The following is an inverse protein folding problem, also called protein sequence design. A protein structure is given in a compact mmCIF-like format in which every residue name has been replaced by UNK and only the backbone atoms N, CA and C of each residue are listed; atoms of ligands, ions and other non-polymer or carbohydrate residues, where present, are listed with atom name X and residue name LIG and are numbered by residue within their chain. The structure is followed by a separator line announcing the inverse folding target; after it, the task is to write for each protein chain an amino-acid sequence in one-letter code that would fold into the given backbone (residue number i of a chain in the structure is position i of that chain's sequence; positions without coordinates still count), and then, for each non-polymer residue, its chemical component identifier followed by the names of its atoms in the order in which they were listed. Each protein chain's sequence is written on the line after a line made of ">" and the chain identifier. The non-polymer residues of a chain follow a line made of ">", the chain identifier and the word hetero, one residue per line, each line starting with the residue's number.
data_IF_389124134301
#
_entry.id   IF_389124134301
#
_cell.length_a   1.000
_cell.length_b   1.000
_cell.length_c   1.000
_cell.angle_alpha   90.00
_cell.angle_beta   90.00
_cell.angle_gamma   90.00
#
_symmetry.space_group_name_H-M   'P 1'
#
loop_
_entity.id
_entity.type
_entity.pdbx_description
1 polymer ?
#
# COMPACT_ATOMS: atom_id res chain seq x y z
N UNK A 1 6.65 -11.00 22.33
CA UNK A 1 7.16 -12.01 21.05
C UNK A 1 7.38 -11.75 19.77
N UNK A 2 8.84 -12.02 19.14
CA UNK A 2 8.69 -11.68 17.18
C UNK A 2 8.38 -12.59 16.87
N UNK A 3 7.62 -11.77 15.84
CA UNK A 3 6.72 -13.11 14.33
C UNK A 3 7.34 -13.61 13.98
N UNK A 4 7.45 -14.86 12.96
CA UNK A 4 8.31 -15.98 12.60
C UNK A 4 7.61 -16.15 11.40
N UNK A 5 6.59 -16.55 11.29
CA UNK A 5 5.94 -17.21 10.41
C UNK A 5 4.51 -16.15 9.68
N UNK A 6 4.38 -15.25 8.84
CA UNK A 6 3.61 -14.32 8.34
C UNK A 6 2.82 -15.48 7.38
N UNK A 7 1.72 -14.93 7.13
CA UNK A 7 1.19 -15.75 5.79
C UNK A 7 0.29 -14.04 5.09
N UNK A 8 0.41 -13.39 4.08
CA UNK A 8 -0.62 -12.58 3.42
C UNK A 8 -1.18 -13.51 2.24
N UNK A 9 -2.31 -12.96 2.65
CA UNK A 9 -3.81 -12.94 2.43
C UNK A 9 -3.88 -12.27 1.08
N UNK A 10 -3.54 -12.83 -0.46
CA UNK A 10 -4.03 -12.24 -1.58
C UNK A 10 -2.53 -11.63 -2.34
N UNK A 11 -2.28 -12.59 -3.57
CA UNK A 11 -1.24 -11.98 -4.33
C UNK A 11 -1.48 -11.01 -5.41
N UNK A 12 -2.20 -10.02 -4.95
CA UNK A 12 -2.29 -9.27 -5.41
C UNK A 12 -0.77 -7.79 -6.29
N UNK A 13 -0.61 -6.64 -6.24
CA UNK A 13 0.56 -6.06 -6.91
C UNK A 13 0.98 -5.91 -5.22
N UNK A 14 0.36 -5.23 -4.30
CA UNK A 14 1.06 -5.06 -2.87
C UNK A 14 1.30 -6.00 -2.05
N UNK A 15 -0.16 -6.82 -2.26
CA UNK A 15 0.31 -8.25 -1.56
C UNK A 15 1.68 -9.02 -2.09
N UNK A 16 2.16 -9.38 -3.12
CA UNK A 16 3.36 -9.57 -3.38
C UNK A 16 4.41 -9.28 -3.36
N UNK A 17 4.33 -7.86 -3.30
CA UNK A 17 4.92 -7.22 -2.81
C UNK A 17 5.74 -7.28 -0.83
N UNK A 18 4.83 -7.00 -0.16
CA UNK A 18 4.59 -7.52 1.12
C UNK A 18 5.55 -8.68 1.70
N UNK A 19 4.80 -9.92 0.68
CA UNK A 19 5.44 -11.15 0.65
C UNK A 19 6.86 -11.25 0.59
N UNK A 20 6.95 -10.45 -0.61
CA UNK A 20 8.63 -10.75 -1.20
C UNK A 20 9.47 -9.79 -0.27
N UNK A 21 8.63 -9.10 0.45
CA UNK A 21 9.71 -7.71 1.19
C UNK A 21 10.11 -8.99 2.62
N UNK A 22 9.28 -9.44 3.07
CA UNK A 22 9.06 -10.03 4.34
C UNK A 22 9.98 -11.08 4.34
N UNK A 23 9.67 -11.76 3.39
CA UNK A 23 10.84 -13.27 2.99
C UNK A 23 12.18 -12.50 2.64
N UNK A 24 12.47 -11.52 2.10
CA UNK A 24 14.21 -10.98 2.04
C UNK A 24 14.53 -10.59 3.05
N UNK A 25 13.87 -10.02 3.98
CA UNK A 25 13.91 -9.64 5.57
C UNK A 25 14.39 -10.97 6.54
N UNK A 26 14.07 -11.94 5.66
CA UNK A 26 14.12 -13.52 6.54
C UNK A 26 13.01 -14.25 7.14
N UNK A 27 11.50 -13.79 6.81
CA UNK A 27 10.69 -14.44 7.18
C UNK A 27 10.62 -15.54 6.35
N UNK A 28 9.21 -16.57 7.27
CA UNK A 28 8.91 -17.74 6.82
C UNK A 28 7.45 -17.33 6.21
N UNK A 29 7.26 -17.41 4.77
CA UNK A 29 6.48 -16.32 4.15
C UNK A 29 5.62 -17.71 3.27
N UNK A 30 3.90 -17.23 3.58
CA UNK A 30 3.37 -18.26 2.63
C UNK A 30 1.98 -16.86 1.81
N UNK A 31 2.21 -17.20 0.84
CA UNK A 31 0.35 -16.09 0.38
C UNK A 31 -0.16 -17.62 0.31
N UNK A 32 -1.39 -17.12 1.11
CA UNK A 32 -2.72 -17.31 0.74
C UNK A 32 -3.41 -17.17 -0.61
N UNK A 33 -3.94 -17.90 -1.58
CA UNK A 33 -4.36 -17.60 -2.67
C UNK A 33 -5.98 -17.67 -3.09
N UNK A 34 -7.10 -17.89 -3.46
CA UNK A 34 -8.53 -18.34 -2.91
C UNK A 34 -8.86 -19.25 -4.39
N UNK A 35 -8.12 -19.54 -5.00
CA UNK A 35 -7.75 -19.93 -6.36
C UNK A 35 -6.81 -20.73 -7.02
N UNK A 36 -6.64 -21.39 -7.97
CA UNK A 36 -5.72 -22.11 -9.03
C UNK A 36 -5.17 -21.05 -9.59
N UNK A 37 -6.28 -20.33 -10.60
CA UNK A 37 -5.93 -19.15 -11.44
C UNK A 37 -5.05 -17.48 -11.20
N UNK A 38 -5.32 -18.12 -9.48
CA UNK A 38 -4.52 -16.95 -8.71
C UNK A 38 -3.00 -16.99 -8.47
N UNK A 39 -2.65 -18.17 -8.65
CA UNK A 39 -1.63 -18.61 -8.51
C UNK A 39 -0.95 -18.05 -9.91
N UNK A 40 -1.03 -18.46 -11.15
CA UNK A 40 -1.35 -17.40 -12.29
C UNK A 40 -0.93 -16.33 -12.52
N UNK A 41 -1.20 -15.63 -11.76
CA UNK A 41 -1.48 -14.20 -11.48
C UNK A 41 -0.52 -13.73 -10.75
N UNK A 42 -0.04 -14.29 -10.01
CA UNK A 42 0.87 -14.37 -8.62
C UNK A 42 1.84 -14.28 -9.24
N UNK A 43 2.29 -15.69 -9.60
CA UNK A 43 3.84 -16.09 -9.71
C UNK A 43 4.61 -15.33 -10.68
N UNK A 44 4.14 -14.28 -12.17
CA UNK A 44 4.75 -13.63 -12.37
C UNK A 44 4.99 -12.54 -12.08
N UNK A 45 4.18 -11.65 -10.99
CA UNK A 45 4.69 -10.33 -9.52
C UNK A 45 5.90 -10.58 -8.94
N UNK A 46 5.87 -11.97 -8.96
CA UNK A 46 7.03 -12.89 -7.90
C UNK A 46 8.73 -12.65 -8.76
N UNK A 47 8.48 -13.07 -9.58
CA UNK A 47 9.24 -13.46 -10.90
C UNK A 47 9.60 -11.86 -11.53
N UNK A 48 9.29 -11.35 -11.36
CA UNK A 48 9.32 -9.71 -11.69
C UNK A 48 9.47 -8.80 -10.54
N UNK A 49 9.34 -9.10 -9.41
CA UNK A 49 10.13 -8.34 -8.03
C UNK A 49 11.45 -8.91 -7.69
N UNK A 50 11.50 -10.15 -7.85
CA UNK A 50 12.71 -11.04 -7.78
C UNK A 50 13.64 -10.19 -8.90
N UNK A 51 13.57 -9.92 -10.42
CA UNK A 51 14.46 -9.04 -11.14
C UNK A 51 14.52 -7.60 -11.06
N UNK A 52 12.93 -7.13 -10.25
CA UNK A 52 13.35 -5.62 -9.86
C UNK A 52 14.06 -5.25 -8.75
N UNK A 53 13.99 -6.58 -7.55
CA UNK A 53 15.67 -6.27 -6.63
C UNK A 53 16.68 -6.06 -7.22
N UNK A 54 16.96 -7.73 -7.70
CA UNK A 54 18.13 -7.77 -8.78
C UNK A 54 18.72 -6.06 -9.51
N UNK A 55 18.32 -5.91 -10.23
CA UNK A 55 18.07 -4.71 -11.44
C UNK A 55 18.27 -3.08 -9.93
N UNK A 56 17.72 -3.43 -8.42
CA UNK A 56 17.43 -2.09 -7.75
C UNK A 56 19.26 -2.26 -7.38
N UNK A 57 19.57 -3.47 -6.51
CA UNK A 57 20.73 -3.69 -6.39
C UNK A 57 22.09 -3.67 -7.11
N UNK A 58 21.94 -3.99 -8.43
CA UNK A 58 23.29 -3.52 -9.41
C UNK A 58 23.12 -2.05 -9.80
N UNK A 59 21.47 -1.56 -9.96
CA UNK A 59 21.89 -0.20 -9.74
C UNK A 59 22.61 0.50 -9.01
N UNK A 60 22.29 0.39 -7.08
CA UNK A 60 22.78 1.24 -6.44
C UNK A 60 24.36 0.46 -6.11
N UNK A 61 24.81 -0.40 -6.58
CA UNK A 61 25.88 -0.70 -6.73
C UNK A 61 27.04 -0.06 -7.42
N UNK A 62 26.46 0.21 -8.82
CA UNK A 62 26.85 0.79 -9.32
C UNK A 62 26.83 2.48 -10.05
N UNK A 63 26.12 2.96 -8.42
CA UNK A 63 25.80 4.51 -8.47
C UNK A 63 25.03 5.12 -9.27
N UNK A 64 23.90 4.13 -10.14
CA UNK A 64 23.36 4.95 -11.64
C UNK A 64 22.20 5.13 -10.82
N UNK A 65 21.21 4.73 -9.51
CA UNK A 65 19.97 5.08 -9.45
C UNK A 65 19.97 4.87 -8.02
N UNK A 66 18.62 5.76 -7.54
CA UNK A 66 18.26 5.90 -6.62
C UNK A 66 18.64 4.77 -5.42
N UNK A 67 19.28 5.46 -4.34
CA UNK A 67 19.06 4.61 -3.11
C UNK A 67 17.90 3.60 -2.39
N UNK A 68 17.70 2.45 -2.40
CA UNK A 68 16.42 1.62 -1.78
C UNK A 68 16.59 1.21 -0.57
N UNK A 69 15.95 1.90 0.63
CA UNK A 69 16.38 1.96 1.97
C UNK A 69 15.49 0.39 2.39
N UNK A 70 14.21 -0.16 2.12
CA UNK A 70 13.96 -1.42 1.87
C UNK A 70 14.94 -2.53 1.42
N UNK A 71 15.84 -2.50 0.94
CA UNK A 71 16.65 -3.42 0.64
C UNK A 71 18.21 -3.44 1.00
N UNK A 72 18.82 -1.73 1.64
CA UNK A 72 20.00 -2.02 2.36
C UNK A 72 19.85 -0.62 2.97
N UNK A 73 20.98 -0.59 4.46
CA UNK A 73 21.02 1.13 4.62
C UNK A 73 21.94 1.91 4.29
N UNK A 74 21.54 2.67 4.11
CA UNK A 74 22.28 4.03 3.19
C UNK A 74 23.72 4.20 4.04
N UNK A 75 23.25 4.42 5.21
CA UNK A 75 25.20 4.41 6.43
C UNK A 75 26.01 3.39 6.67
N UNK A 76 25.88 2.22 5.24
CA UNK A 76 26.82 1.16 5.71
C UNK A 76 27.07 1.05 3.78
N UNK A 77 28.49 0.42 3.72
CA UNK A 77 28.67 0.10 2.06
C UNK A 77 27.53 -1.21 1.96
N UNK A 78 27.54 -0.94 0.84
CA UNK A 78 26.67 -2.29 0.20
C UNK A 78 27.29 -3.60 0.15
N UNK A 79 27.18 -4.76 0.59
CA UNK A 79 27.37 -5.94 0.26
C UNK A 79 26.04 -6.33 -0.75
N UNK A 80 26.35 -6.33 -2.13
CA UNK A 80 25.84 -6.39 -3.16
C UNK A 80 25.73 -7.87 -3.39
N UNK A 81 26.69 -8.43 -3.12
CA UNK A 81 26.60 -10.40 -3.10
C UNK A 81 25.14 -10.98 -1.78
N UNK A 82 25.66 -10.31 -0.79
CA UNK A 82 25.04 -10.81 0.36
C UNK A 82 23.47 -10.44 0.29
N UNK A 83 23.10 -9.50 -0.02
CA UNK A 83 21.66 -8.73 -1.03
C UNK A 83 21.28 -9.69 -2.22
N UNK A 84 21.95 -9.79 -3.04
CA UNK A 84 21.45 -10.72 -3.89
C UNK A 84 21.35 -11.92 -3.91
N UNK A 85 21.40 -12.80 -2.97
CA UNK A 85 22.03 -13.82 -2.05
C UNK A 85 20.86 -14.15 -1.45
N UNK A 86 19.97 -13.07 -0.38
CA UNK A 86 18.80 -12.84 -0.10
C UNK A 86 17.52 -12.25 -1.15
N UNK A 87 17.73 -12.10 -1.81
CA UNK A 87 17.07 -12.24 -2.73
C UNK A 87 16.49 -13.45 -3.62
N UNK A 88 17.19 -14.52 -4.06
CA UNK A 88 17.73 -16.01 -4.04
C UNK A 88 16.59 -16.68 -3.31
N UNK A 89 17.04 -16.39 -1.94
CA UNK A 89 16.50 -17.17 -0.75
C UNK A 89 15.18 -16.47 -0.58
N UNK A 90 14.45 -15.49 -0.50
CA UNK A 90 13.30 -14.91 -0.37
C UNK A 90 12.66 -15.62 -1.69
N UNK A 91 12.93 -15.63 -3.00
CA UNK A 91 12.34 -16.08 -3.94
C UNK A 91 11.91 -17.87 -3.75
N UNK A 92 12.95 -18.07 -3.64
CA UNK A 92 12.51 -20.24 -3.66
C UNK A 92 12.14 -20.03 -1.83
N UNK A 93 11.94 -19.46 -1.02
CA UNK A 93 11.03 -19.56 0.15
C UNK A 93 10.00 -19.39 0.37
N UNK A 94 9.12 -18.49 -0.91
CA UNK A 94 8.11 -18.38 -0.64
C UNK A 94 7.13 -19.40 -0.91
N UNK A 95 5.92 -19.24 -0.67
CA UNK A 95 4.99 -20.85 -0.68
C UNK A 95 4.35 -19.96 -0.99
N UNK A 96 3.30 -20.47 -1.95
CA UNK A 96 1.79 -20.63 -2.51
C UNK A 96 0.62 -21.60 -2.25
N UNK A 97 -0.11 -21.17 -1.26
CA UNK A 97 -1.15 -21.74 -0.62
C UNK A 97 -2.58 -21.79 -0.93
N UNK A 98 -2.99 -22.98 -1.37
CA UNK A 98 -4.34 -22.94 -1.56
C UNK A 98 -5.57 -23.50 -0.27
N UNK A 99 -5.11 -24.36 0.45
CA UNK A 99 -5.82 -24.42 1.45
C UNK A 99 -5.40 -22.89 2.67
N UNK A 100 -6.84 -22.56 2.73
CA UNK A 100 -6.84 -21.37 4.29
C UNK A 100 -6.15 -22.19 5.48
N UNK A 101 -6.75 -22.92 5.78
CA UNK A 101 -6.08 -24.02 7.18
C UNK A 101 -4.49 -24.45 7.18
N UNK A 102 -4.30 -24.97 5.85
CA UNK A 102 -2.88 -24.88 6.00
C UNK A 102 -1.72 -24.02 5.79
N UNK A 103 -2.58 -23.15 4.97
CA UNK A 103 -1.81 -21.78 4.74
C UNK A 103 -1.83 -20.72 6.12
N UNK A 104 -2.70 -21.02 7.63
CA UNK A 104 -2.77 -19.89 8.84
C UNK A 104 -2.12 -21.53 9.97
N UNK A 105 -2.04 -22.63 9.49
CA UNK A 105 -1.95 -23.53 10.79
C UNK A 105 -1.24 -23.11 11.78
N UNK A 106 -0.13 -22.32 11.74
CA UNK A 106 1.38 -21.55 12.73
C UNK A 106 1.40 -20.20 12.90
N UNK A 107 0.64 -19.73 11.69
CA UNK A 107 0.88 -18.30 11.35
C UNK A 107 1.05 -17.22 13.06
N UNK A 108 2.15 -16.79 13.05
CA UNK A 108 1.88 -15.36 13.95
C UNK A 108 1.46 -14.52 13.84
N UNK A 109 1.70 -13.77 11.87
CA UNK A 109 0.88 -12.51 11.45
C UNK A 109 0.14 -12.84 10.21
N UNK A 110 -0.97 -12.61 10.29
CA UNK A 110 -1.62 -12.92 9.10
C UNK A 110 -2.03 -10.79 8.09
N UNK A 111 -1.56 -10.61 7.00
CA UNK A 111 -1.48 -9.50 6.35
C UNK A 111 -2.74 -9.78 4.87
N UNK A 112 -3.80 -9.02 5.55
CA UNK A 112 -4.86 -9.04 4.69
C UNK A 112 -4.66 -8.11 3.37
N UNK A 113 -4.37 -8.50 2.58
CA UNK A 113 -4.19 -7.77 0.54
C UNK A 113 -5.54 -8.05 -0.14
N UNK A 114 -6.20 -8.23 0.18
CA UNK A 114 -7.57 -8.41 -0.75
C UNK A 114 -7.81 -7.42 -1.61
N UNK A 115 -8.72 -7.49 -2.61
CA UNK A 115 -9.88 -6.29 -2.78
C UNK A 115 -10.50 -5.41 -2.05
N UNK A 116 -10.70 -4.41 -2.20
CA UNK A 116 -10.98 -3.28 -1.18
C UNK A 116 -12.91 -3.33 -1.20
N UNK A 117 -13.39 -4.74 -1.06
CA UNK A 117 -14.82 -4.88 -1.28
C UNK A 117 -15.04 -5.53 0.35
N UNK A 118 -15.82 -4.27 1.17
CA UNK A 118 -16.07 -4.95 2.65
C UNK A 118 -16.82 -6.88 2.35
N UNK A 119 -17.73 -7.05 1.71
CA UNK A 119 -18.54 -8.00 1.33
C UNK A 119 -17.56 -9.33 1.83
N UNK A 120 -16.67 -9.30 0.85
CA UNK A 120 -15.43 -10.15 0.50
C UNK A 120 -14.08 -9.81 1.67
N UNK A 121 -14.33 -9.09 2.49
CA UNK A 121 -13.24 -9.30 3.61
C UNK A 121 -13.96 -9.93 4.76
N UNK A 122 -15.31 -9.15 5.00
CA UNK A 122 -16.30 -10.07 6.33
C UNK A 122 -15.61 -12.06 6.01
N UNK A 123 -16.23 -12.26 4.55
CA UNK A 123 -15.97 -13.49 4.66
C UNK A 123 -15.25 -14.09 4.92
N UNK A 124 -14.13 -13.15 4.00
CA UNK A 124 -12.47 -14.05 4.16
C UNK A 124 -12.33 -13.99 5.96
N UNK A 125 -12.29 -12.89 6.29
CA UNK A 125 -12.06 -12.85 7.97
C UNK A 125 -13.05 -13.86 8.86
N UNK A 126 -14.37 -14.71 8.49
CA UNK A 126 -15.27 -15.56 9.31
C UNK A 126 -14.87 -16.38 8.70
N UNK A 127 -14.23 -16.81 8.12
CA UNK A 127 -13.64 -18.43 7.50
C UNK A 127 -12.34 -18.50 7.86
N UNK A 128 -11.29 -17.59 7.78
CA UNK A 128 -10.21 -17.52 8.75
C UNK A 128 -10.09 -17.89 10.10
N UNK A 129 -11.26 -17.28 10.82
CA UNK A 129 -10.97 -16.69 12.01
C UNK A 129 -10.85 -17.90 13.25
N UNK A 130 -11.81 -19.30 12.90
CA UNK A 130 -11.57 -20.32 13.62
C UNK A 130 -10.48 -21.20 13.20
N UNK A 131 -9.60 -20.82 12.35
CA UNK A 131 -8.31 -21.32 11.78
C UNK A 131 -7.58 -21.18 12.47
N UNK A 132 -7.51 -19.79 13.06
CA UNK A 132 -5.86 -19.62 13.34
C UNK A 132 -5.38 -19.63 15.08
N UNK A 133 -4.11 -20.09 14.61
CA UNK A 133 -3.73 -20.37 16.29
C UNK A 133 -4.15 -18.54 17.29
N UNK A 134 -4.05 -19.03 18.78
CA UNK A 134 -4.69 -17.57 19.80
C UNK A 134 -3.59 -16.71 19.48
N UNK A 135 -2.10 -16.97 19.45
CA UNK A 135 -1.38 -16.27 19.32
C UNK A 135 -0.77 -14.98 17.88
N UNK A 136 -1.85 -15.25 16.70
CA UNK A 136 -1.65 -14.63 15.84
C UNK A 136 -2.51 -13.48 15.65
N UNK A 137 -1.87 -12.16 15.40
CA UNK A 137 -2.10 -11.09 14.69
C UNK A 137 -2.61 -11.00 13.50
N UNK A 138 -3.76 -10.48 13.19
CA UNK A 138 -3.97 -9.49 11.83
C UNK A 138 -3.94 -8.19 11.74
N UNK A 139 -3.28 -8.12 10.48
CA UNK A 139 -3.37 -6.60 9.29
C UNK A 139 -3.77 -6.48 8.42
N UNK A 140 -4.75 -5.71 8.12
CA UNK A 140 -5.03 -5.20 6.77
C UNK A 140 -4.43 -3.88 6.38
N UNK A 141 -4.36 -4.63 4.78
CA UNK A 141 -3.59 -3.18 4.38
C UNK A 141 -4.27 -2.10 3.37
N UNK A 142 -5.77 -2.22 3.99
CA UNK A 142 -7.08 -1.67 3.13
C UNK A 142 -6.23 -0.06 3.52
N UNK A 143 -6.45 0.51 2.10
CA UNK A 143 -5.79 2.17 1.70
C UNK A 143 -7.02 3.00 2.09
N UNK A 144 -8.32 2.17 2.53
CA UNK A 144 -9.46 3.32 2.25
C UNK A 144 -10.54 2.84 3.42
N UNK A 145 -10.94 1.52 3.85
CA UNK A 145 -11.58 0.94 5.02
C UNK A 145 -10.92 0.97 6.23
N UNK A 146 -11.76 1.65 7.14
CA UNK A 146 -10.84 1.44 9.25
C UNK A 146 -10.87 -0.08 8.96
N UNK A 147 -9.85 -0.69 10.09
CA UNK A 147 -10.01 -1.81 10.78
C UNK A 147 -11.40 -1.72 11.60
N UNK A 148 -11.88 -0.79 12.42
CA UNK A 148 -13.35 -0.77 13.07
C UNK A 148 -14.11 -1.40 12.75
N UNK A 149 -14.66 -1.39 11.34
CA UNK A 149 -15.42 -1.69 10.28
C UNK A 149 -15.36 -3.11 10.29
N UNK A 150 -13.92 -3.54 10.34
CA UNK A 150 -14.34 -5.16 10.66
C UNK A 150 -13.51 -6.27 11.84
N UNK A 151 -13.25 -5.82 12.87
CA UNK A 151 -12.92 -6.31 14.02
C UNK A 151 -13.69 -7.00 14.69
N UNK A 152 -14.78 -6.47 14.82
CA UNK A 152 -15.85 -7.67 15.16
C UNK A 152 -15.85 -8.96 14.37
N UNK A 153 -15.31 -8.94 13.51
CA UNK A 153 -15.37 -10.12 12.18
C UNK A 153 -14.18 -11.13 12.22
N UNK A 154 -13.32 -10.77 13.16
CA UNK A 154 -11.58 -11.59 13.22
C UNK A 154 -12.09 -12.44 13.65
N UNK A 155 -12.89 -12.34 15.01
CA UNK A 155 -13.07 -13.14 16.08
C UNK A 155 -11.76 -13.14 17.30
N UNK A 156 -11.27 -11.78 16.86
CA UNK A 156 -9.57 -11.59 17.69
C UNK A 156 -9.68 -9.49 17.55
N UNK A 157 -10.90 -9.11 18.12
CA UNK A 157 -10.35 -7.43 17.72
C UNK A 157 -9.52 -7.28 18.35
N UNK A 158 -8.88 -7.23 19.84
CA UNK A 158 -7.83 -7.26 20.77
C UNK A 158 -6.62 -7.42 19.83
N UNK A 159 -6.64 -8.18 18.02
CA UNK A 159 -5.34 -8.79 17.93
C UNK A 159 -5.49 -8.48 16.49
N UNK A 160 -6.12 -7.18 15.79
CA UNK A 160 -6.48 -6.91 14.96
C UNK A 160 -6.70 -5.41 14.64
N UNK A 161 -5.41 -4.80 13.48
CA UNK A 161 -5.18 -3.30 13.32
C UNK A 161 -4.94 -3.34 11.67
N UNK A 162 -4.20 -2.44 11.26
CA UNK A 162 -4.12 -1.78 9.84
C UNK A 162 -2.75 -1.70 10.09
N UNK A 163 -2.55 -2.10 8.69
CA UNK A 163 -0.49 -1.95 8.02
C UNK A 163 -0.71 -2.15 6.61
N UNK A 164 -0.42 -0.55 6.39
CA UNK A 164 -0.66 0.06 4.97
C UNK A 164 0.62 0.55 4.59
N UNK A 165 0.63 -0.10 3.41
CA UNK A 165 2.16 0.13 2.67
C UNK A 165 1.84 0.89 1.17
N UNK A 166 2.70 1.94 1.18
CA UNK A 166 2.93 2.71 -0.35
C UNK A 166 3.82 1.46 -1.33
N UNK A 167 2.99 1.65 -2.63
CA UNK A 167 3.58 0.83 -3.81
C UNK A 167 4.93 1.21 -3.85
N UNK A 168 6.11 -0.17 -4.55
CA UNK A 168 7.28 -0.28 -4.30
C UNK A 168 7.78 -0.24 -3.24
N UNK A 169 7.50 -0.61 -1.93
CA UNK A 169 7.93 -0.73 -0.75
C UNK A 169 9.40 -0.71 -0.69
N UNK A 170 10.37 -1.37 -1.24
CA UNK A 170 11.59 -1.67 -1.65
C UNK A 170 11.82 -0.56 -1.61
N UNK A 171 11.68 0.99 -2.49
CA UNK A 171 11.90 2.09 -2.45
C UNK A 171 11.23 3.00 -1.60
N UNK A 172 9.82 2.86 -1.37
CA UNK A 172 9.20 3.86 -0.67
C UNK A 172 8.78 3.18 0.75
N UNK A 173 9.95 3.08 1.68
CA UNK A 173 9.98 2.34 2.46
C UNK A 173 9.37 2.47 3.45
N UNK A 174 7.83 2.99 3.47
CA UNK A 174 7.17 3.17 5.06
C UNK A 174 5.77 2.24 4.97
N UNK A 175 5.47 2.18 6.47
CA UNK A 175 4.50 1.16 6.48
C UNK A 175 3.97 1.75 8.06
N UNK A 176 2.50 2.37 7.44
CA UNK A 176 1.49 3.30 8.88
C UNK A 176 0.28 1.62 9.40
N UNK A 177 0.90 1.97 10.76
CA UNK A 177 0.59 1.02 11.79
C UNK A 177 -0.51 1.86 11.98
N UNK A 178 -1.96 1.19 12.31
CA UNK A 178 -3.15 2.06 12.81
C UNK A 178 -3.74 1.12 13.64
N UNK A 179 -4.08 1.25 14.71
CA UNK A 179 -5.19 0.60 15.28
C UNK A 179 -6.68 1.34 15.73
N UNK A 180 -7.51 0.10 16.14
CA UNK A 180 -8.86 0.48 16.55
C UNK A 180 -9.29 0.54 18.09
N UNK A 181 -10.10 0.62 18.21
CA UNK A 181 -11.02 1.02 19.80
C UNK A 181 -10.19 -0.27 20.86
N UNK A 182 -10.06 -1.31 20.36
CA UNK A 182 -9.84 -2.66 21.05
C UNK A 182 -8.83 -3.16 20.94
N UNK A 183 -7.70 -2.84 19.91
CA UNK A 183 -6.28 -3.40 19.55
C UNK A 183 -5.77 -3.22 20.74
N UNK A 184 -5.10 -4.00 20.93
CA UNK A 184 -4.69 -4.04 22.40
C UNK A 184 -2.78 -2.96 22.31
N UNK A 185 -2.06 -2.12 22.98
CA UNK A 185 -1.00 -1.58 23.23
C UNK A 185 0.16 -2.67 22.46
N UNK A 186 0.10 -3.71 23.24
CA UNK A 186 1.04 -4.58 23.19
C UNK A 186 0.83 -5.57 21.65
N UNK A 187 -0.03 -5.47 20.96
CA UNK A 187 0.20 -5.99 19.60
C UNK A 187 0.22 -4.97 18.70
N UNK A 188 -0.05 -3.58 19.12
CA UNK A 188 0.55 -2.05 18.10
C UNK A 188 1.87 -2.07 18.20
N UNK A 189 2.47 -2.42 19.58
CA UNK A 189 3.84 -2.44 19.70
C UNK A 189 4.38 -3.55 18.36
N UNK A 190 4.34 -4.62 18.90
CA UNK A 190 4.59 -5.97 17.74
C UNK A 190 4.51 -5.32 16.42
N UNK A 191 3.67 -4.67 16.03
CA UNK A 191 3.48 -4.59 14.34
C UNK A 191 4.24 -3.51 13.84
N UNK A 192 4.57 -2.35 15.20
CA UNK A 192 5.68 -1.51 14.28
C UNK A 192 6.86 -1.61 14.22
N UNK A 193 7.34 -2.67 15.78
CA UNK A 193 8.51 -3.69 15.10
C UNK A 193 8.60 -4.64 14.24
N UNK A 194 7.60 -4.97 13.84
CA UNK A 194 7.66 -6.17 12.39
C UNK A 194 8.00 -4.95 11.03
N UNK A 195 7.04 -3.90 11.09
CA UNK A 195 7.38 -3.03 10.26
C UNK A 195 8.78 -2.73 10.01
N UNK A 196 9.31 -2.33 11.29
CA UNK A 196 10.96 -1.82 11.04
C UNK A 196 12.00 -3.24 10.61
N UNK A 197 11.51 -4.77 10.99
CA UNK A 197 12.40 -5.50 11.29
C UNK A 197 11.90 -5.91 9.54
N UNK A 198 11.34 -5.49 8.47
CA UNK A 198 10.95 -5.79 7.47
C UNK A 198 11.85 -4.26 6.35
N UNK A 199 12.27 -4.03 7.06
CA UNK A 199 12.62 -2.05 6.59
C UNK A 199 12.13 -1.53 6.26
N UNK A 200 10.91 -1.24 7.12
CA UNK A 200 10.14 -0.46 6.65
C UNK A 200 10.01 0.75 7.75
N UNK A 201 9.88 2.01 7.38
CA UNK A 201 9.88 3.19 8.61
C UNK A 201 8.40 3.23 9.06
N UNK A 202 8.35 2.40 10.45
CA UNK A 202 7.20 2.26 10.99
C UNK A 202 6.37 3.97 10.92
N UNK A 203 5.15 4.16 10.96
CA UNK A 203 4.63 5.29 10.97
C UNK A 203 3.57 4.78 11.70
N UNK A 204 3.55 5.26 13.22
CA UNK A 204 2.22 5.02 14.23
C UNK A 204 0.82 6.03 13.77
N UNK A 205 0.01 5.40 13.56
CA UNK A 205 -1.56 6.52 13.39
C UNK A 205 -2.25 6.11 14.56
N UNK A 206 -1.90 7.44 14.97
CA UNK A 206 -2.67 7.55 16.79
C UNK A 206 -4.34 7.61 16.62
N UNK A 207 -4.74 7.63 15.79
CA UNK A 207 -6.04 7.63 15.68
C UNK A 207 -7.09 7.18 14.39
N UNK A 208 -7.86 6.11 14.12
CA UNK A 208 -8.17 5.73 13.28
C UNK A 208 -8.70 7.15 12.30
N UNK A 209 -7.98 7.12 10.82
CA UNK A 209 -8.56 8.10 9.71
C UNK A 209 -8.17 7.86 8.59
N UNK A 210 -9.58 7.76 7.66
CA UNK A 210 -9.35 7.19 6.14
C UNK A 210 -7.90 7.76 5.73
N UNK A 211 -7.49 7.24 5.07
CA UNK A 211 -6.31 7.42 4.16
C UNK A 211 -5.08 8.07 5.10
N UNK A 212 -5.03 7.54 6.58
CA UNK A 212 -3.98 7.39 7.60
C UNK A 212 -2.83 8.88 6.51
N UNK A 213 -2.00 8.81 7.21
CA UNK A 213 -1.02 10.02 7.06
C UNK A 213 -0.91 10.33 5.42
N UNK A 214 -0.29 9.28 4.40
CA UNK A 214 0.28 9.53 3.33
C UNK A 214 -0.99 10.38 2.42
N UNK A 215 -2.51 9.59 2.55
CA UNK A 215 -3.41 9.76 1.90
C UNK A 215 -3.93 10.78 2.21
N UNK A 216 -3.98 11.14 2.98
CA UNK A 216 -4.75 12.41 3.68
C UNK A 216 -4.25 13.56 3.40
N UNK A 217 -3.09 13.85 3.14
CA UNK A 217 -2.18 14.84 2.66
C UNK A 217 -1.60 14.81 1.18
N UNK A 218 -1.92 13.77 0.44
CA UNK A 218 -1.30 13.41 -1.00
C UNK A 218 -2.58 13.45 -1.45
N UNK A 219 -3.68 13.38 -1.24
CA UNK A 219 -5.16 13.26 -1.94
C UNK A 219 -5.85 14.86 -2.74
N UNK A 220 -5.39 15.97 -1.09
CA UNK A 220 -6.05 17.23 -1.07
C UNK A 220 -4.87 17.95 -2.07
N UNK A 221 -3.62 17.17 -1.93
CA UNK A 221 -2.58 18.21 -2.44
C UNK A 221 -2.99 18.34 -4.36
N UNK A 222 -3.37 16.56 -4.72
CA UNK A 222 -3.58 16.37 -6.07
C UNK A 222 -5.09 16.95 -6.62
N UNK A 223 -5.71 17.15 -5.66
CA UNK A 223 -7.26 17.55 -6.18
C UNK A 223 -6.74 19.02 -6.34
N UNK A 224 -6.32 19.73 -5.55
CA UNK A 224 -5.74 21.53 -5.68
C UNK A 224 -4.68 21.39 -7.20
N UNK A 225 -3.65 20.82 -6.89
CA UNK A 225 -3.33 21.02 -8.70
C UNK A 225 -4.34 20.85 -9.82
N UNK A 226 -5.07 19.57 -9.20
CA UNK A 226 -6.20 19.25 -10.86
C UNK A 226 -7.05 20.54 -10.82
N UNK A 227 -7.61 21.04 -9.46
CA UNK A 227 -8.61 22.31 -10.21
C UNK A 227 -8.30 23.36 -10.47
N UNK A 228 -6.76 23.58 -10.25
CA UNK A 228 -6.24 24.65 -10.51
C UNK A 228 -6.09 24.74 -12.34
N UNK A 229 -5.80 23.57 -12.82
CA UNK A 229 -5.85 23.32 -14.13
C UNK A 229 -7.28 23.44 -14.52
N UNK A 230 -8.30 22.01 -14.11
CA UNK A 230 -9.51 22.51 -14.13
C UNK A 230 -10.63 23.46 -14.77
N UNK A 231 -10.04 24.49 -13.92
CA UNK A 231 -10.84 25.75 -13.73
C UNK A 231 -9.86 26.62 -14.95
N UNK A 232 -8.87 26.44 -15.55
CA UNK A 232 -8.49 27.29 -16.61
C UNK A 232 -7.65 28.48 -15.48
N UNK A 233 -6.93 27.81 -14.71
CA UNK A 233 -6.25 28.69 -13.96
C UNK A 233 -4.73 28.84 -14.42
N UNK A 234 -4.33 27.49 -15.01
CA UNK A 234 -3.12 27.63 -15.07
C UNK A 234 -2.66 26.37 -15.79
N UNK A 235 -1.38 25.95 -16.58
CA UNK A 235 -1.40 24.62 -17.14
C UNK A 235 -0.90 23.79 -16.05
N UNK A 236 -0.77 22.56 -16.76
CA UNK A 236 0.34 21.32 -15.38
C UNK A 236 1.63 21.56 -15.52
N UNK A 237 2.52 22.33 -16.15
CA UNK A 237 4.03 22.22 -16.29
C UNK A 237 4.17 23.34 -15.53
N UNK A 238 3.33 24.35 -15.23
CA UNK A 238 3.41 25.78 -14.73
C UNK A 238 2.83 25.83 -13.55
N UNK A 239 1.93 25.00 -12.86
CA UNK A 239 1.60 24.72 -11.31
C UNK A 239 2.83 23.63 -10.96
N UNK A 240 2.90 22.55 -11.72
CA UNK A 240 4.12 21.43 -11.13
C UNK A 240 5.46 22.31 -10.97
N UNK A 241 5.89 23.73 -12.02
CA UNK A 241 6.57 24.17 -11.38
C UNK A 241 6.98 25.54 -9.89
N UNK A 242 5.81 25.63 -9.99
CA UNK A 242 5.23 26.90 -8.81
C UNK A 242 5.99 25.84 -7.70
N UNK A 243 5.01 24.74 -7.46
CA UNK A 243 5.06 23.97 -6.21
C UNK A 243 6.62 23.54 -5.58
N UNK A 244 7.66 22.84 -7.00
CA UNK A 244 8.96 22.63 -7.16
C UNK A 244 9.68 23.25 -6.64
N UNK A 245 9.83 24.82 -7.35
CA UNK A 245 10.46 25.64 -6.97
C UNK A 245 10.04 26.70 -5.98
N UNK A 246 9.17 26.79 -5.44
CA UNK A 246 8.49 27.68 -4.43
C UNK A 246 8.53 26.80 -3.52
N UNK A 247 8.68 25.68 -3.39
CA UNK A 247 9.09 24.67 -1.95
C UNK A 247 10.06 23.99 -2.03
N UNK A 248 10.71 23.86 -2.79
CA UNK A 248 11.90 22.75 -2.68
C UNK A 248 11.60 21.20 -3.04
N UNK A 249 10.47 20.76 -3.48
CA UNK A 249 9.98 19.47 -3.21
C UNK A 249 10.12 18.46 -4.84
N UNK A 250 10.42 17.71 -4.64
CA UNK A 250 11.28 17.10 -5.63
C UNK A 250 10.29 16.37 -7.25
N UNK A 251 8.82 16.74 -6.51
CA UNK A 251 7.89 16.51 -7.81
C UNK A 251 6.68 17.58 -7.31
N UNK A 252 5.72 18.27 -8.41
CA UNK A 252 4.68 18.81 -8.25
C UNK A 252 3.34 17.90 -8.82
N UNK A 253 2.63 18.54 -8.51
CA UNK A 253 0.38 17.38 -8.46
C UNK A 253 1.41 16.72 -9.74
N UNK A 254 1.39 17.19 -10.80
CA UNK A 254 0.73 16.15 -12.21
C UNK A 254 2.56 15.07 -12.18
N UNK A 255 3.66 15.78 -11.91
CA UNK A 255 4.13 14.39 -11.79
C UNK A 255 3.73 13.47 -10.87
N UNK A 256 3.46 13.85 -9.87
CA UNK A 256 3.02 12.36 -9.14
C UNK A 256 1.70 12.00 -9.48
N UNK A 257 0.79 12.50 -10.39
CA UNK A 257 -0.18 11.90 -11.01
C UNK A 257 -0.18 10.70 -12.29
N UNK A 258 0.90 11.27 -12.81
CA UNK A 258 1.86 10.38 -13.65
C UNK A 258 2.50 8.89 -13.31
N UNK A 259 2.90 9.38 -12.14
CA UNK A 259 3.61 8.41 -10.96
C UNK A 259 2.80 7.00 -10.77
N UNK A 260 1.38 8.27 -9.68
CA UNK A 260 0.13 7.10 -9.27
C UNK A 260 -0.81 6.23 -10.23
N UNK A 261 -0.96 7.27 -12.11
CA UNK A 261 -1.48 6.66 -12.83
C UNK A 261 -2.60 7.21 -12.82
N UNK A 262 -3.13 7.67 -14.12
CA UNK A 262 -4.27 8.25 -14.72
C UNK A 262 -5.73 7.42 -14.10
N UNK A 263 -5.68 6.72 -14.26
CA UNK A 263 -6.79 5.64 -14.07
C UNK A 263 -7.30 5.66 -12.71
N UNK A 264 -6.34 5.85 -11.68
CA UNK A 264 -6.39 5.86 -9.99
C UNK A 264 -6.68 7.24 -9.82
N UNK A 265 -6.07 8.12 -10.21
CA UNK A 265 -6.98 9.69 -10.27
C UNK A 265 -7.91 9.95 -10.56
N UNK A 266 -8.43 9.52 -11.64
CA UNK A 266 -9.95 9.35 -12.32
C UNK A 266 -10.73 8.78 -11.09
N UNK A 267 -10.07 7.42 -10.89
CA UNK A 267 -11.23 6.49 -9.43
C UNK A 267 -11.30 7.75 -8.33
N UNK A 268 -10.15 8.27 -8.06
CA UNK A 268 -10.31 9.21 -6.32
C UNK A 268 -11.30 10.37 -7.05
N UNK A 269 -10.94 11.22 -7.69
CA UNK A 269 -11.76 12.14 -8.49
C UNK A 269 -13.46 11.81 -7.79
N UNK A 270 -13.71 11.09 -9.03
CA UNK A 270 -15.09 9.87 -8.83
C UNK A 270 -15.40 9.98 -7.50
N UNK A 271 -14.86 9.00 -6.83
CA UNK A 271 -15.20 8.95 -5.42
C UNK A 271 -15.38 10.15 -4.51
N UNK A 272 -14.64 11.06 -4.60
CA UNK A 272 -15.18 12.59 -4.35
C UNK A 272 -16.65 13.07 -5.04
N UNK A 273 -16.36 13.32 -5.73
CA UNK A 273 -17.76 13.68 -6.42
C UNK A 273 -18.83 13.19 -5.91
N UNK A 274 -18.73 11.53 -5.72
CA UNK A 274 -20.17 10.92 -5.20
C UNK A 274 -20.89 10.74 -3.81
N UNK A 275 -19.90 11.63 -3.53
CA UNK A 275 -20.31 11.88 -1.92
C UNK A 275 -21.82 11.79 -1.79
N UNK A 276 -22.80 11.08 -0.67
CA UNK A 276 -23.99 11.17 -0.88
C UNK A 276 -24.40 12.42 -0.55
N UNK A 277 -25.75 13.02 -0.63
CA UNK A 277 -26.15 14.18 -0.81
C UNK A 277 -26.87 14.19 0.67
N UNK A 278 -26.77 14.44 2.25
CA UNK A 278 -27.08 14.49 2.62
C UNK A 278 -26.87 16.39 3.27
N UNK A 279 -25.86 16.39 2.48
CA UNK A 279 -25.32 18.31 2.48
C UNK A 279 -26.10 19.35 1.08
N UNK A 280 -26.67 20.18 1.65
CA UNK A 280 -27.58 20.95 0.71
C UNK A 280 -25.99 21.08 -0.50
N UNK A 281 -26.47 21.68 -1.68
CA UNK A 281 -25.76 21.57 -2.64
C UNK A 281 -24.29 23.05 -2.58
N UNK A 282 -25.55 24.07 -1.69
CA UNK A 282 -24.00 25.28 -1.15
C UNK A 282 -23.00 24.51 -0.27
N UNK A 283 -23.62 23.84 1.12
CA UNK A 283 -22.78 23.64 2.18
C UNK A 283 -21.40 22.17 0.96
N UNK A 284 -22.22 21.71 0.50
CA UNK A 284 -21.22 20.62 -0.65
C UNK A 284 -19.89 21.41 -1.56
N UNK A 285 -20.35 22.84 -1.91
CA UNK A 285 -19.92 23.73 -2.75
C UNK A 285 -18.94 24.45 -1.64
N UNK A 286 -19.04 24.86 -0.19
CA UNK A 286 -18.37 25.56 0.79
C UNK A 286 -17.09 24.87 1.27
N UNK A 287 -17.73 23.30 1.06
CA UNK A 287 -16.46 22.32 2.18
C UNK A 287 -16.11 21.86 1.08
N UNK A 288 -16.43 21.28 -0.14
CA UNK A 288 -15.44 20.68 -1.57
C UNK A 288 -15.78 22.02 -2.76
N UNK A 289 -14.52 22.65 -2.56
CA UNK A 289 -14.71 23.58 -3.50
C UNK A 289 -14.07 23.52 -5.34
N UNK A 290 -13.36 22.34 -5.22
CA UNK A 290 -13.03 21.60 -6.74
C UNK A 290 -14.16 21.54 -7.49
N UNK A 291 -13.60 21.63 -9.15
CA UNK A 291 -14.47 21.80 -10.01
C UNK A 291 -14.53 20.07 -10.58
N UNK A 292 -14.87 19.39 -9.70
CA UNK A 292 -14.53 17.52 -10.25
C UNK A 292 -15.26 16.75 -11.30
N UNK A 293 -16.20 18.04 -11.90
CA UNK A 293 -16.75 17.60 -13.25
C UNK A 293 -16.16 17.67 -14.23
N UNK A 294 -15.10 18.64 -14.13
CA UNK A 294 -14.42 19.41 -14.95
C UNK A 294 -13.20 17.98 -14.99
N UNK A 295 -12.69 17.88 -13.86
CA UNK A 295 -11.28 17.24 -13.55
C UNK A 295 -11.50 15.67 -14.00
N UNK A 296 -12.86 14.88 -13.91
CA UNK A 296 -13.34 13.67 -14.48
C UNK A 296 -13.16 13.78 -15.87
N UNK A 297 -13.56 14.87 -16.80
CA UNK A 297 -13.87 15.01 -17.53
C UNK A 297 -12.28 14.41 -18.40
N UNK A 298 -11.96 15.76 -18.22
CA UNK A 298 -10.41 15.94 -18.59
C UNK A 298 -9.66 15.28 -18.58
N UNK A 299 -9.57 13.88 -17.20
CA UNK A 299 -8.68 13.04 -16.88
C UNK A 299 -9.45 12.05 -17.84
N UNK A 300 -10.83 11.35 -18.44
CA UNK A 300 -11.27 10.43 -19.10
C UNK A 300 -10.62 10.95 -20.13
N UNK A 301 -10.67 11.94 -20.77
CA UNK A 301 -10.54 12.33 -22.26
C UNK A 301 -8.78 11.91 -22.48
N UNK A 302 -7.95 12.02 -21.50
CA UNK A 302 -6.78 12.26 -21.48
C UNK A 302 -6.29 10.57 -21.33
N UNK A 303 -7.48 9.59 -20.52
CA UNK A 303 -6.77 8.28 -20.39
C UNK A 303 -7.48 7.59 -21.90
N UNK A 304 -8.55 8.03 -22.44
CA UNK A 304 -9.15 7.29 -24.00
C UNK A 304 -7.92 7.80 -24.67
N UNK A 305 -7.06 9.00 -24.88
CA UNK A 305 -6.55 9.48 -25.78
C UNK A 305 -4.93 8.40 -25.47
N UNK A 306 -5.37 7.84 -23.99
CA UNK A 306 -3.32 7.40 -23.46
C UNK A 306 -2.40 8.42 -23.67
N UNK A 307 -2.71 9.43 -23.27
CA UNK A 307 -1.94 11.03 -23.11
C UNK A 307 -1.90 10.16 -21.39
N UNK A 308 -0.42 11.27 -21.52
CA UNK A 308 0.37 11.83 -19.72
C UNK A 308 0.41 13.32 -19.75
N UNK A 309 0.65 13.67 -18.80
CA UNK A 309 0.98 14.80 -18.32
C UNK A 309 2.11 15.46 -18.81
N UNK A 310 3.30 14.22 -18.43
CA UNK A 310 4.83 14.16 -18.53
C UNK A 310 4.97 13.08 -19.98
N UNK A 311 6.28 13.01 -20.81
CA UNK A 311 6.61 11.81 -21.54
C UNK A 311 7.26 10.97 -20.59
#
# INVERSE_FOLDING_TARGET
>A
MSFKKVVVAGGGVLGSQIAFQAAYCGFDVTIWLRSQGSIGRTQPKLDNLKKTYEEAIESMAAGTGPWCAGIADSDAPLDKDACLARVQTAYEGLRLELDMAAAVADADLVVESMAEDPKAKIEFYQKMAPLLPAKTVIATNSSTLLPSQFAKYTGRPDKYLSLHFANSIWKNNTAEVMGQAQTTPAVFDQLVEFANQIRMIALPVRKEKNGYLLNSMLVPFLLSGLDLWASGVSDPKSIDIAWTHGTGAPKGPFQIIDTVGLATTLNIVNQYQSVPGLLSPLLKKMMMPYNFKTMSKLLQDMLDKGEKFYE
#
